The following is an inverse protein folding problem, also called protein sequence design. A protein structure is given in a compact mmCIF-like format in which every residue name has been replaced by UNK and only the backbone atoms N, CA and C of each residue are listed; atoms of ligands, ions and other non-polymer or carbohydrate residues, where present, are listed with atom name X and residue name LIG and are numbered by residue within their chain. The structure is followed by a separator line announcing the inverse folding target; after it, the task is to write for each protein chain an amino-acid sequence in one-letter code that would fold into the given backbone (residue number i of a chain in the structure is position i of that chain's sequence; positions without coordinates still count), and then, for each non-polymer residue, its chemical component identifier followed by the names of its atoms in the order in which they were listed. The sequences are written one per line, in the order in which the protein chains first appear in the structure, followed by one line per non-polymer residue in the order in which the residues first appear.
data_IF_897646983229
#
_entry.id   IF_897646983229
#
_cell.length_a   1.000
_cell.length_b   1.000
_cell.length_c   1.000
_cell.angle_alpha   90.00
_cell.angle_beta   90.00
_cell.angle_gamma   90.00
#
_symmetry.space_group_name_H-M   'P 1'
#
loop_
_entity.id
_entity.type
_entity.pdbx_description
1 polymer ?
#
# COMPACT_ATOMS: atom_id res chain seq x y z
N UNK A 1 5.40 0.20 6.75
CA UNK A 1 3.58 0.60 6.76
C UNK A 1 3.33 0.85 6.01
N UNK A 2 1.72 0.92 5.31
CA UNK A 2 1.47 1.55 4.27
C UNK A 2 1.84 2.62 3.79
N UNK A 3 2.06 3.26 4.81
CA UNK A 3 2.20 5.10 4.97
C UNK A 3 3.47 5.26 4.03
N UNK A 4 4.50 4.38 3.95
CA UNK A 4 5.81 4.96 3.15
C UNK A 4 5.75 4.02 2.12
N UNK A 5 4.56 3.55 1.62
CA UNK A 5 4.88 2.65 0.09
C UNK A 5 4.59 3.60 -1.32
N UNK A 6 3.64 4.65 -1.20
CA UNK A 6 3.76 6.15 -1.91
C UNK A 6 5.01 6.75 -2.04
N UNK A 7 5.49 6.93 -0.99
CA UNK A 7 7.17 7.45 -1.00
C UNK A 7 7.90 6.66 -1.87
N UNK A 8 8.33 5.40 -1.34
CA UNK A 8 8.92 4.23 -2.20
C UNK A 8 8.65 4.35 -3.92
N UNK A 9 7.35 4.33 -4.42
CA UNK A 9 6.67 4.66 -5.64
C UNK A 9 7.19 5.73 -6.00
N UNK A 10 7.28 6.82 -5.15
CA UNK A 10 7.81 8.25 -5.60
C UNK A 10 9.35 8.64 -6.28
N UNK A 11 9.93 7.54 -5.05
CA UNK A 11 11.16 7.43 -5.37
C UNK A 11 11.49 6.80 -6.46
N UNK A 12 10.54 6.00 -7.20
CA UNK A 12 11.34 4.83 -8.10
C UNK A 12 11.09 6.02 -9.24
N UNK A 13 10.11 6.97 -9.28
CA UNK A 13 9.44 7.40 -10.45
C UNK A 13 10.60 8.77 -10.45
N UNK A 14 11.20 9.25 -9.37
CA UNK A 14 11.76 10.17 -9.37
C UNK A 14 13.48 9.74 -10.29
N UNK A 15 13.87 8.67 -9.94
CA UNK A 15 14.86 8.05 -10.36
C UNK A 15 14.92 7.88 -11.92
N UNK A 16 13.43 7.49 -12.82
CA UNK A 16 13.34 7.20 -13.66
C UNK A 16 12.92 8.68 -14.38
N UNK A 17 12.91 9.95 -13.87
CA UNK A 17 12.96 10.75 -14.03
C UNK A 17 13.92 11.79 -14.67
N UNK A 18 15.00 11.72 -13.42
CA UNK A 18 16.00 12.33 -13.31
C UNK A 18 17.43 11.32 -14.65
N UNK A 19 16.71 10.06 -14.87
CA UNK A 19 17.81 9.48 -16.16
C UNK A 19 17.12 10.46 -17.48
N UNK A 20 15.71 10.05 -17.65
CA UNK A 20 15.25 10.64 -18.75
C UNK A 20 15.65 11.98 -18.85
N UNK A 21 15.35 12.74 -18.14
CA UNK A 21 16.04 14.58 -18.39
C UNK A 21 17.28 14.81 -18.51
N UNK A 22 18.09 13.89 -17.28
CA UNK A 22 19.46 14.31 -17.18
C UNK A 22 20.38 13.05 -17.52
N UNK A 23 20.43 12.26 -17.96
CA UNK A 23 20.99 11.15 -18.19
C UNK A 23 21.67 10.38 -16.81
N UNK A 24 21.05 11.00 -15.51
CA UNK A 24 21.84 9.79 -14.70
C UNK A 24 21.45 8.65 -14.76
N UNK A 25 22.46 7.18 -14.32
CA UNK A 25 22.41 6.63 -14.31
C UNK A 25 21.37 5.64 -13.17
N UNK A 26 20.52 5.11 -13.69
CA UNK A 26 19.64 4.55 -12.74
C UNK A 26 20.19 3.82 -11.48
N UNK A 27 19.87 4.14 -10.22
CA UNK A 27 20.10 2.86 -9.26
C UNK A 27 20.00 1.28 -9.48
N UNK A 28 20.75 0.23 -8.84
CA UNK A 28 20.74 -0.91 -8.94
C UNK A 28 19.11 -1.94 -8.72
N UNK A 29 18.64 -1.06 -7.45
CA UNK A 29 16.98 -2.03 -7.50
C UNK A 29 16.23 -1.22 -8.05
N UNK A 30 16.08 -0.15 -9.13
CA UNK A 30 15.90 0.31 -10.16
C UNK A 30 15.73 -0.40 -11.40
N UNK A 31 16.54 -0.61 -11.64
CA UNK A 31 16.70 -1.56 -12.97
C UNK A 31 16.29 -3.00 -12.79
N UNK A 32 16.45 -3.76 -11.56
CA UNK A 32 15.98 -4.60 -10.99
C UNK A 32 14.75 -4.52 -11.02
N UNK A 33 13.86 -3.64 -10.53
CA UNK A 33 12.44 -3.55 -10.35
C UNK A 33 11.67 -3.64 -11.46
N UNK A 34 12.36 -2.84 -12.92
CA UNK A 34 11.46 -2.31 -14.14
C UNK A 34 12.03 -3.44 -14.90
N UNK A 35 10.91 -3.74 -15.95
CA UNK A 35 10.75 -4.55 -16.71
C UNK A 35 11.72 -4.62 -17.97
N UNK A 36 11.95 -3.10 -18.24
CA UNK A 36 12.43 -2.70 -19.48
C UNK A 36 13.20 -1.22 -19.55
N UNK A 37 14.58 -1.44 -18.25
CA UNK A 37 15.39 -0.49 -17.80
C UNK A 37 16.25 0.38 -18.67
N UNK A 38 16.27 -0.44 -19.89
CA UNK A 38 17.30 0.68 -21.08
C UNK A 38 16.25 1.22 -22.15
N UNK A 39 14.93 0.92 -21.78
CA UNK A 39 13.94 1.35 -23.30
C UNK A 39 13.67 2.87 -22.37
N UNK A 40 13.62 3.66 -23.39
CA UNK A 40 13.48 5.48 -23.07
C UNK A 40 12.19 5.42 -23.43
N UNK A 41 11.66 4.58 -23.94
CA UNK A 41 9.59 5.00 -24.56
C UNK A 41 9.13 3.75 -23.32
N UNK A 42 9.47 2.59 -22.94
CA UNK A 42 9.27 1.84 -21.65
C UNK A 42 8.98 2.95 -20.88
N UNK A 43 10.43 3.58 -19.96
CA UNK A 43 10.58 4.64 -19.08
C UNK A 43 9.56 5.85 -18.92
N UNK A 44 9.52 6.03 -20.21
CA UNK A 44 8.04 7.11 -20.14
C UNK A 44 6.65 6.75 -19.36
N UNK A 45 6.47 5.18 -20.02
CA UNK A 45 4.92 4.90 -19.53
C UNK A 45 5.09 4.35 -17.95
N UNK A 46 6.27 3.86 -17.76
CA UNK A 46 6.35 3.18 -16.61
C UNK A 46 6.30 4.61 -15.16
N UNK A 47 6.55 5.82 -15.58
CA UNK A 47 7.32 6.75 -14.81
C UNK A 47 4.94 7.22 -14.98
N UNK A 48 4.46 7.33 -15.85
CA UNK A 48 3.18 7.36 -15.32
C UNK A 48 2.24 6.77 -15.18
N UNK A 49 2.42 5.20 -15.62
CA UNK A 49 2.09 3.88 -14.59
C UNK A 49 2.55 3.74 -13.23
N UNK A 50 3.47 4.39 -12.80
CA UNK A 50 3.77 4.69 -11.22
C UNK A 50 3.01 5.92 -10.16
N UNK A 51 2.98 6.74 -11.32
CA UNK A 51 1.57 8.00 -10.68
C UNK A 51 -0.20 7.09 -10.28
N UNK A 52 -0.47 6.08 -11.20
CA UNK A 52 -0.95 5.17 -10.89
C UNK A 52 -0.91 4.77 -9.60
N UNK A 53 -0.17 3.95 -9.81
CA UNK A 53 0.09 3.24 -8.90
C UNK A 53 0.37 3.59 -7.02
N UNK A 54 0.49 4.78 -6.90
CA UNK A 54 1.21 5.99 -5.96
C UNK A 54 -0.12 6.45 -5.65
N UNK A 55 -1.30 6.94 -6.47
CA UNK A 55 -2.94 7.17 -6.12
C UNK A 55 -3.64 6.25 -5.76
N UNK A 56 -3.59 4.82 -6.27
CA UNK A 56 -4.23 3.93 -5.68
C UNK A 56 -3.74 3.35 -4.31
N UNK A 57 -2.38 3.58 -4.05
CA UNK A 57 -2.22 3.13 -2.65
C UNK A 57 -2.65 4.72 -2.19
N UNK A 58 -2.55 5.41 -2.04
CA UNK A 58 -3.00 6.63 -1.31
C UNK A 58 -4.43 6.48 -0.91
N UNK A 59 -5.15 6.10 -2.09
CA UNK A 59 -7.10 5.62 -1.74
C UNK A 59 -7.04 4.75 -0.72
N UNK A 60 -6.38 3.56 -1.15
CA UNK A 60 -6.10 3.04 0.04
C UNK A 60 -6.08 3.13 1.48
N UNK A 61 -4.88 3.88 2.23
CA UNK A 61 -4.71 4.60 2.65
C UNK A 61 -5.08 5.07 3.76
N UNK A 62 -6.00 6.23 2.41
CA UNK A 62 -7.22 7.46 3.16
C UNK A 62 -8.59 6.45 3.25
N UNK A 63 -8.88 5.44 3.03
CA UNK A 63 -9.79 4.57 2.76
C UNK A 63 -9.67 3.34 4.17
N UNK A 64 -8.07 3.40 4.42
CA UNK A 64 -8.09 2.56 5.96
C UNK A 64 -8.50 3.11 6.93
N UNK A 65 -7.51 4.57 6.79
CA UNK A 65 -7.90 5.56 7.81
C UNK A 65 -9.33 6.49 8.42
N UNK A 66 -9.90 6.66 6.75
CA UNK A 66 -11.41 7.02 7.45
C UNK A 66 -11.84 6.40 7.79
N UNK A 67 -12.05 4.94 7.51
CA UNK A 67 -12.80 4.02 8.33
C UNK A 67 -12.78 3.89 9.77
N UNK A 68 -10.88 3.77 10.20
CA UNK A 68 -11.10 3.76 11.76
C UNK A 68 -11.01 5.26 12.15
N UNK A 69 -11.03 6.39 11.82
CA UNK A 69 -11.37 7.73 12.02
C UNK A 69 -12.76 7.82 12.52
N UNK A 70 -13.48 7.77 11.44
CA UNK A 70 -15.25 8.17 11.80
C UNK A 70 -15.79 6.85 11.97
N UNK A 71 -15.41 5.83 12.59
CA UNK A 71 -16.10 4.50 13.26
C UNK A 71 -17.62 4.39 13.71
N UNK A 72 -18.61 4.03 13.39
CA UNK A 72 -19.73 4.17 13.65
C UNK A 72 -20.60 2.47 14.02
N UNK A 73 -19.58 1.81 13.44
CA UNK A 73 -20.66 0.08 12.98
C UNK A 73 -19.12 -0.49 13.34
N UNK A 74 -19.64 -1.90 13.42
CA UNK A 74 -18.51 -2.75 13.00
C UNK A 74 -18.50 -2.97 11.17
N UNK A 75 -19.31 -2.61 10.81
CA UNK A 75 -18.88 -2.60 9.43
C UNK A 75 -17.73 -1.39 8.73
N UNK A 76 -17.73 -0.46 9.49
CA UNK A 76 -16.40 0.32 9.21
C UNK A 76 -15.41 -0.03 9.51
N UNK A 77 -15.43 -1.24 10.40
CA UNK A 77 -14.07 -1.50 11.02
C UNK A 77 -13.70 -2.65 9.95
N UNK A 78 -14.39 -3.72 9.63
CA UNK A 78 -14.38 -4.60 8.13
C UNK A 78 -14.14 -4.05 6.80
N UNK A 79 -14.43 -2.74 6.50
CA UNK A 79 -14.41 -2.09 5.27
C UNK A 79 -12.89 -1.31 5.86
N UNK A 80 -12.37 -1.12 7.00
CA UNK A 80 -10.73 -0.96 7.18
C UNK A 80 -9.79 -1.74 6.67
N UNK A 81 -10.36 -3.00 7.49
CA UNK A 81 -9.62 -4.22 7.18
C UNK A 81 -9.51 -4.68 5.63
N UNK A 82 -10.70 -4.75 5.24
CA UNK A 82 -10.77 -4.88 3.25
C UNK A 82 -9.76 -4.40 2.82
N UNK A 83 -9.49 -3.14 3.14
CA UNK A 83 -8.67 -2.41 3.15
C UNK A 83 -7.11 -2.10 2.89
N UNK A 84 -6.80 -3.07 3.86
CA UNK A 84 -5.26 -3.35 4.16
C UNK A 84 -5.27 -5.03 3.75
N UNK A 85 -6.07 -6.14 3.69
CA UNK A 85 -6.03 -6.93 3.27
C UNK A 85 -5.69 -6.89 1.36
N UNK A 86 -6.57 -5.89 0.93
CA UNK A 86 -6.37 -5.84 -0.34
C UNK A 86 -5.38 -5.17 -1.16
N UNK A 87 -5.12 -4.35 -0.47
CA UNK A 87 -4.06 -3.18 -1.20
C UNK A 87 -3.23 -3.10 -2.00
N UNK A 88 -2.43 -4.71 -1.55
CA UNK A 88 -1.00 -4.68 -2.41
C UNK A 88 -1.18 -5.26 -3.52
N UNK A 89 -2.38 -6.23 -3.36
CA UNK A 89 -2.63 -7.15 -4.65
C UNK A 89 -3.58 -5.91 -6.04
N UNK A 90 -4.22 -4.30 -5.30
CA UNK A 90 -4.76 -3.71 -6.30
C UNK A 90 -3.27 -2.85 -6.47
N UNK A 91 -2.32 -2.31 -6.02
CA UNK A 91 -0.91 -1.72 -5.97
C UNK A 91 -0.50 -2.56 -7.35
N UNK A 92 0.13 -3.67 -6.79
CA UNK A 92 0.57 -4.91 -7.78
C UNK A 92 -0.13 -4.76 -9.53
N UNK A 93 -1.78 -5.02 -9.37
CA UNK A 93 -1.97 -4.83 -10.57
C UNK A 93 -2.04 -3.81 -11.30
N UNK A 94 -1.56 -2.41 -10.74
CA UNK A 94 -1.53 -1.58 -11.10
C UNK A 94 -0.46 -1.06 -12.01
N UNK A 95 0.47 -1.94 -11.39
CA UNK A 95 2.32 -1.63 -11.77
C UNK A 95 2.74 -3.31 -13.05
N UNK A 96 1.89 -4.30 -13.08
CA UNK A 96 2.01 -5.34 -13.93
C UNK A 96 2.83 -5.02 -15.22
N UNK A 97 2.34 -3.80 -15.59
CA UNK A 97 3.18 -3.63 -17.19
C UNK A 97 4.61 -2.92 -17.04
N UNK A 98 4.55 -2.44 -15.48
CA UNK A 98 6.11 -1.66 -15.28
C UNK A 98 7.39 -2.65 -14.75
N UNK A 99 6.83 -3.24 -13.50
CA UNK A 99 7.43 -3.92 -12.58
C UNK A 99 8.17 -5.56 -13.29
N UNK A 100 9.11 -5.95 -13.27
CA UNK A 100 9.14 -7.17 -12.72
C UNK A 100 8.78 -7.71 -11.54
N UNK A 101 8.02 -8.45 -11.72
CA UNK A 101 7.56 -9.39 -10.46
C UNK A 101 8.58 -10.25 -9.88
N UNK A 102 9.75 -10.54 -10.47
CA UNK A 102 10.47 -11.53 -10.27
C UNK A 102 11.80 -11.02 -9.23
N UNK A 103 11.86 -9.92 -9.26
CA UNK A 103 13.18 -9.09 -8.46
C UNK A 103 12.85 -9.45 -6.58
N UNK A 104 13.51 -10.15 -6.15
CA UNK A 104 14.02 -9.86 -4.99
C UNK A 104 14.28 -9.00 -4.50
N UNK A 105 15.32 -8.15 -4.51
CA UNK A 105 15.73 -7.60 -3.77
C UNK A 105 16.12 -5.65 -4.65
N UNK A 106 14.62 -5.03 -4.70
CA UNK A 106 14.82 -3.83 -5.03
C UNK A 106 15.15 -2.40 -3.92
N UNK A 107 16.23 -2.35 -3.98
CA UNK A 107 16.37 -1.05 -2.50
C UNK A 107 16.16 0.11 -2.72
N UNK A 108 15.28 -0.01 -4.05
CA UNK A 108 14.59 1.52 -4.12
C UNK A 108 12.78 1.15 -3.96
N UNK A 109 12.39 0.19 -4.53
CA UNK A 109 10.82 -0.46 -4.45
C UNK A 109 11.19 -1.84 -3.89
N UNK A 110 10.41 -2.24 -2.53
CA UNK A 110 10.34 -3.22 -2.69
C UNK A 110 8.50 -4.51 -3.45
N UNK A 111 9.00 -5.16 -3.84
CA UNK A 111 7.53 -5.62 -4.29
C UNK A 111 6.49 -5.34 -3.51
N UNK A 112 5.60 -5.22 -4.37
CA UNK A 112 4.19 -4.94 -3.52
C UNK A 112 3.82 -6.48 -2.53
N UNK A 113 4.06 -7.49 -2.67
CA UNK A 113 3.66 -8.87 -1.95
C UNK A 113 4.61 -8.75 -0.67
N UNK A 114 5.79 -8.63 -0.76
CA UNK A 114 7.00 -8.42 -0.22
C UNK A 114 6.97 -7.69 1.48
N UNK A 115 6.48 -6.49 0.74
CA UNK A 115 6.14 -5.37 1.30
C UNK A 115 4.93 -5.01 2.43
N UNK A 116 4.03 -5.86 1.87
CA UNK A 116 2.78 -6.48 2.37
C UNK A 116 2.20 -7.46 3.30
N UNK A 117 3.45 -8.41 3.41
CA UNK A 117 3.43 -9.17 4.14
C UNK A 117 3.55 -9.62 5.56
N UNK A 118 4.29 -8.35 5.63
CA UNK A 118 4.83 -8.40 7.33
C UNK A 118 3.58 -7.50 8.31
N UNK A 119 2.88 -6.42 7.17
CA UNK A 119 1.88 -5.85 7.78
C UNK A 119 0.57 -6.12 7.66
N UNK A 120 0.23 -7.34 6.62
CA UNK A 120 -0.50 -8.05 6.85
C UNK A 120 -0.70 -8.83 7.52
N UNK A 121 0.76 -9.72 7.87
CA UNK A 121 0.71 -10.57 9.37
C UNK A 121 0.61 -10.01 10.49
N UNK A 122 1.23 -8.98 10.74
CA UNK A 122 1.14 -8.04 12.13
C UNK A 122 -0.49 -7.40 12.41
N UNK A 123 -0.99 -7.38 11.29
CA UNK A 123 -2.51 -6.93 11.27
C UNK A 123 -3.13 -8.68 12.06
N UNK A 124 -2.97 -9.46 11.18
CA UNK A 124 -4.00 -10.85 11.42
C UNK A 124 -3.54 -11.29 13.07
N UNK A 125 -2.09 -11.17 13.46
CA UNK A 125 -2.14 -11.08 14.74
C UNK A 125 -2.73 -10.45 15.50
N UNK A 126 -2.82 -9.09 15.62
CA UNK A 126 -3.57 -8.46 16.25
C UNK A 126 -4.93 -8.64 16.50
N UNK A 127 -5.72 -8.54 15.15
CA UNK A 127 -7.04 -9.41 14.72
C UNK A 127 -7.07 -10.35 13.72
N UNK A 128 -7.42 -11.45 14.78
CA UNK A 128 -7.86 -13.13 13.96
C UNK A 128 -8.98 -13.16 13.88
N UNK A 129 -9.49 -12.92 12.29
CA UNK A 129 -10.57 -12.63 11.31
C UNK A 129 -11.20 -14.18 10.83
N UNK A 130 -11.99 -14.84 10.84
CA UNK A 130 -12.17 -15.45 10.29
C UNK A 130 -13.63 -15.44 10.84
N UNK A 131 -14.40 -16.02 9.45
CA UNK A 131 -15.59 -15.31 8.68
C UNK A 131 -16.60 -16.28 9.54
N UNK A 132 -16.68 -17.21 9.87
CA UNK A 132 -17.53 -18.65 10.35
C UNK A 132 -17.22 -18.65 11.96
N UNK A 133 -16.45 -17.46 12.68
CA UNK A 133 -16.26 -18.14 14.01
C UNK A 133 -16.84 -16.49 14.94
N UNK A 134 -17.74 -16.84 15.51
CA UNK A 134 -18.32 -16.25 16.18
C UNK A 134 -17.32 -14.93 17.31
N UNK A 135 -16.08 -15.43 17.24
CA UNK A 135 -15.37 -14.62 17.96
C UNK A 135 -14.76 -13.42 17.38
N UNK A 136 -14.73 -13.52 16.19
CA UNK A 136 -14.27 -12.82 14.97
C UNK A 136 -15.42 -11.20 15.20
N UNK A 137 -16.86 -11.20 15.58
CA UNK A 137 -17.92 -10.43 15.79
C UNK A 137 -17.34 -9.48 17.00
N UNK A 138 -17.08 -10.69 17.86
CA UNK A 138 -16.38 -9.99 19.36
C UNK A 138 -15.45 -9.28 19.36
N UNK A 139 -14.40 -9.24 18.23
CA UNK A 139 -12.98 -8.84 17.87
C UNK A 139 -13.83 -7.67 17.42
N UNK A 140 -14.19 -7.90 16.43
CA UNK A 140 -14.37 -6.79 15.58
C UNK A 140 -15.59 -5.47 16.77
N UNK A 141 -16.33 -6.04 17.82
CA UNK A 141 -17.41 -5.41 18.51
C UNK A 141 -16.14 -4.72 19.62
N UNK A 142 -15.03 -5.92 20.14
CA UNK A 142 -14.18 -5.05 21.00
C UNK A 142 -13.15 -3.49 20.37
N UNK A 143 -13.29 -3.87 19.54
CA UNK A 143 -12.34 -2.89 18.33
C UNK A 143 -13.23 -1.44 18.33
N UNK A 144 -14.55 -1.45 17.97
CA UNK A 144 -15.30 -0.34 17.73
C UNK A 144 -15.46 0.11 19.35
N UNK A 145 -15.81 -0.57 20.40
CA UNK A 145 -15.62 -0.40 21.37
C UNK A 145 -14.52 0.40 22.11
N UNK A 146 -13.20 -0.02 21.93
CA UNK A 146 -12.34 0.48 21.94
C UNK A 146 -12.24 1.93 21.28
N UNK A 147 -12.56 2.10 19.96
CA UNK A 147 -11.91 3.36 19.05
C UNK A 147 -13.03 4.23 19.90
N UNK A 148 -14.44 3.88 20.11
CA UNK A 148 -15.59 4.94 20.39
C UNK A 148 -15.28 5.14 21.85
N UNK A 149 -14.53 4.59 22.61
CA UNK A 149 -14.40 4.42 24.65
C UNK A 149 -13.27 5.27 24.96
N UNK A 150 -12.08 5.36 24.01
CA UNK A 150 -10.75 5.23 24.90
C UNK A 150 -9.67 6.49 24.20
N UNK A 151 -10.53 7.28 23.18
CA UNK A 151 -10.12 8.10 22.41
C UNK A 151 -9.02 7.76 21.63
N UNK A 152 -10.13 7.55 20.36
CA UNK A 152 -9.65 7.28 19.00
C UNK A 152 -8.18 7.91 18.41
N UNK A 153 -7.41 7.06 18.24
CA UNK A 153 -5.81 7.26 17.92
C UNK A 153 -5.92 7.61 16.17
N UNK A 154 -7.00 7.33 15.79
CA UNK A 154 -6.74 7.77 14.13
C UNK A 154 -8.01 9.14 14.30
N UNK A 155 -8.89 8.98 15.34
CA UNK A 155 -9.50 10.78 14.93
C UNK A 155 -8.64 11.57 14.34
N UNK A 156 -7.55 12.13 14.57
CA UNK A 156 -6.69 12.76 13.71
C UNK A 156 -6.55 12.72 12.40
N UNK A 157 -7.31 11.66 11.62
CA UNK A 157 -7.37 11.95 10.11
C UNK A 157 -8.57 11.81 9.96
N UNK A 158 -9.59 12.06 11.08
CA UNK A 158 -11.18 12.46 9.82
C UNK A 158 -11.10 13.85 8.88
N UNK A 159 -10.20 14.38 9.31
CA UNK A 159 -10.09 15.79 8.39
C UNK A 159 -9.18 15.53 7.70
N UNK A 160 -8.94 15.20 6.56
CA UNK A 160 -8.27 15.47 5.34
C UNK A 160 -9.08 15.10 4.11
#
# INVERSE_FOLDING_TARGET
MMAAYPGLIENLREQIRLHLENGQPLLKGAKAALISPNDKAFLKCAYQGLEKAKRTAFIHLKSFRDGLANVKSMNDIGSAESSVASWSMSIARTMDDVLDYDYENGDVLPPPHQHSAEITKKYYEIFRYDVDDPRSDHQLEAVLNYLLTINNPWAKYARL
#
